data_IF_177049661302
#
_entry.id   IF_177049661302
#
_cell.length_a   1.000
_cell.length_b   1.000
_cell.length_c   1.000
_cell.angle_alpha   90.00
_cell.angle_beta   90.00
_cell.angle_gamma   90.00
#
_symmetry.space_group_name_H-M   'P 1'
#
loop_
_entity.id
_entity.type
_entity.pdbx_description
1 polymer ?
#
# COMPACT_ATOMS: atom_id res chain seq x y z
N UNK A 1 8.34 32.28 5.95
CA UNK A 1 9.92 32.19 5.99
C UNK A 1 9.45 30.96 4.11
N UNK A 2 10.42 32.19 3.45
CA UNK A 2 10.21 32.09 1.77
C UNK A 2 10.86 30.78 1.63
N UNK A 3 10.86 29.45 1.24
CA UNK A 3 11.56 28.80 0.79
C UNK A 3 10.86 27.00 0.60
N UNK A 4 11.19 26.08 0.32
CA UNK A 4 11.02 24.55 0.26
C UNK A 4 10.96 24.24 1.59
N UNK A 5 9.87 23.25 2.09
CA UNK A 5 9.38 23.03 3.60
C UNK A 5 8.65 22.02 3.59
N UNK A 6 8.25 21.34 4.20
CA UNK A 6 6.99 20.39 5.04
C UNK A 6 6.45 20.56 5.87
N UNK A 7 5.33 20.63 6.33
CA UNK A 7 4.10 21.29 6.80
C UNK A 7 3.42 19.92 7.40
N UNK A 8 2.98 20.10 8.64
CA UNK A 8 1.53 19.57 9.88
C UNK A 8 0.63 20.95 9.35
N UNK A 9 -0.24 19.92 8.56
CA UNK A 9 -1.48 20.91 8.48
C UNK A 9 -2.80 20.26 8.80
N UNK A 10 -3.69 20.66 9.68
CA UNK A 10 -5.09 20.22 9.71
C UNK A 10 -5.32 19.92 8.42
N UNK A 11 -6.42 18.44 8.29
CA UNK A 11 -6.92 18.18 7.04
C UNK A 11 -8.29 19.13 6.43
N UNK A 12 -8.65 19.20 5.28
CA UNK A 12 -9.60 19.79 5.20
C UNK A 12 -10.84 19.11 5.61
N UNK A 13 -12.19 19.91 6.33
CA UNK A 13 -13.38 19.28 6.44
C UNK A 13 -14.44 18.95 4.70
N UNK A 14 -14.01 19.74 4.59
CA UNK A 14 -14.45 18.92 2.68
C UNK A 14 -13.70 17.83 2.33
N UNK A 15 -12.89 17.08 2.85
CA UNK A 15 -12.05 15.97 2.44
C UNK A 15 -13.08 14.53 3.27
N UNK A 16 -14.08 14.71 4.25
CA UNK A 16 -14.61 13.98 4.90
C UNK A 16 -16.04 13.89 4.33
N UNK A 17 -16.04 13.89 3.18
CA UNK A 17 -17.39 13.92 2.55
C UNK A 17 -18.26 12.42 2.40
N UNK A 18 -19.18 11.73 2.71
CA UNK A 18 -19.31 10.24 2.41
C UNK A 18 -20.72 10.31 1.57
N UNK A 19 -21.27 9.93 0.95
CA UNK A 19 -20.17 8.92 0.01
C UNK A 19 -19.00 9.68 -0.68
N UNK A 20 -17.91 9.28 -0.88
CA UNK A 20 -16.76 9.75 -0.94
C UNK A 20 -16.75 10.08 -3.07
N UNK A 21 -16.33 11.20 -3.12
CA UNK A 21 -16.49 11.75 -4.66
C UNK A 21 -16.17 10.20 -5.67
N UNK A 22 -16.56 10.23 -6.71
CA UNK A 22 -16.63 8.67 -7.56
C UNK A 22 -15.66 9.52 -9.03
N UNK A 23 -15.82 10.10 -8.93
CA UNK A 23 -15.77 11.19 -10.65
C UNK A 23 -14.95 10.74 -11.21
N UNK A 24 -13.62 10.05 -10.68
CA UNK A 24 -12.69 9.09 -11.64
C UNK A 24 -12.16 8.29 -11.08
N UNK A 25 -12.21 7.23 -12.41
CA UNK A 25 -11.82 5.88 -11.89
C UNK A 25 -9.79 5.68 -11.92
N UNK A 26 -9.47 4.98 -11.41
CA UNK A 26 -8.23 4.54 -11.03
C UNK A 26 -7.51 4.21 -12.46
N UNK A 27 -6.14 4.67 -12.61
CA UNK A 27 -5.45 4.57 -13.68
C UNK A 27 -4.93 3.28 -14.25
N UNK A 28 -5.81 2.21 -15.45
CA UNK A 28 -4.76 1.12 -15.79
C UNK A 28 -3.54 1.26 -15.81
N UNK A 29 -2.63 0.29 -15.52
CA UNK A 29 -0.97 0.29 -16.01
C UNK A 29 -0.84 0.89 -17.64
N UNK A 30 0.77 0.98 -17.54
CA UNK A 30 0.92 0.95 -19.07
C UNK A 30 1.21 -0.16 -19.60
N UNK A 31 1.11 0.16 -21.24
CA UNK A 31 0.85 -1.00 -21.90
C UNK A 31 2.51 -1.82 -21.83
N UNK A 32 2.57 -3.01 -22.58
CA UNK A 32 3.36 -3.99 -22.44
C UNK A 32 4.39 -2.80 -23.58
N UNK A 33 5.35 -2.71 -22.98
CA UNK A 33 6.68 -2.39 -23.90
C UNK A 33 6.35 -0.60 -24.43
N UNK A 34 5.48 -0.08 -23.50
CA UNK A 34 5.20 1.83 -23.99
C UNK A 34 6.04 2.37 -23.18
N UNK A 35 7.17 1.56 -21.99
CA UNK A 35 7.98 2.57 -20.86
C UNK A 35 9.18 1.59 -20.53
N UNK A 36 9.83 1.76 -19.81
CA UNK A 36 10.91 0.42 -19.25
C UNK A 36 10.57 0.12 -18.22
N UNK A 37 9.43 0.54 -17.71
CA UNK A 37 9.25 -0.24 -16.29
C UNK A 37 7.45 -0.85 -16.62
N UNK A 38 7.09 -1.06 -18.21
CA UNK A 38 5.94 -1.52 -18.17
C UNK A 38 6.04 -2.47 -17.77
N UNK A 39 4.49 -3.21 -17.30
CA UNK A 39 4.40 -4.74 -17.02
C UNK A 39 4.63 -5.31 -18.26
N UNK A 40 5.37 -7.04 -18.02
CA UNK A 40 5.25 -7.92 -19.12
C UNK A 40 3.84 -8.64 -19.66
N UNK A 41 2.88 -8.01 -18.97
CA UNK A 41 1.15 -8.40 -19.62
C UNK A 41 0.42 -7.47 -19.28
N UNK A 42 -0.58 -7.17 -20.35
CA UNK A 42 -1.51 -6.14 -20.70
C UNK A 42 -2.42 -7.01 -19.98
N UNK A 43 -3.17 -5.84 -18.79
CA UNK A 43 -4.47 -6.13 -18.07
C UNK A 43 -5.49 -5.31 -19.08
N UNK A 44 -6.24 -6.40 -19.63
CA UNK A 44 -7.72 -5.06 -20.32
C UNK A 44 -8.42 -4.51 -18.95
N UNK A 45 -8.36 -3.03 -19.54
CA UNK A 45 -9.04 -2.05 -19.25
C UNK A 45 -10.35 -1.96 -18.36
N UNK A 46 -11.14 -2.68 -19.00
CA UNK A 46 -12.48 -3.41 -18.67
C UNK A 46 -12.44 -4.51 -17.56
N UNK A 47 -11.49 -5.11 -17.21
CA UNK A 47 -10.92 -6.04 -16.19
C UNK A 47 -10.12 -5.60 -15.04
N UNK A 48 -9.59 -4.24 -15.52
CA UNK A 48 -9.14 -3.86 -14.08
C UNK A 48 -10.00 -3.00 -13.48
N UNK A 49 -10.91 -2.07 -14.13
CA UNK A 49 -12.51 -1.49 -14.13
C UNK A 49 -12.69 -2.20 -13.12
N UNK A 50 -13.48 -3.34 -14.01
CA UNK A 50 -14.61 -3.89 -13.11
C UNK A 50 -14.10 -4.88 -12.06
N UNK A 51 -12.92 -5.27 -12.37
CA UNK A 51 -12.58 -5.74 -10.78
C UNK A 51 -12.24 -4.74 -9.35
N UNK A 52 -12.56 -2.94 -9.99
CA UNK A 52 -12.71 -2.41 -8.74
C UNK A 52 -14.05 -1.50 -8.45
N UNK A 53 -15.28 -2.59 -8.93
CA UNK A 53 -16.87 -2.10 -8.81
C UNK A 53 -16.43 -2.29 -7.25
N UNK A 54 -17.02 -1.18 -5.90
CA UNK A 54 -17.51 -1.77 -5.16
C UNK A 54 -18.21 -2.88 -4.54
N UNK A 55 -19.06 -3.53 -5.51
CA UNK A 55 -20.02 -4.49 -5.71
C UNK A 55 -18.74 -6.08 -5.13
N UNK A 56 -17.64 -6.06 -5.98
CA UNK A 56 -17.04 -7.02 -5.80
C UNK A 56 -16.48 -7.16 -4.54
N UNK A 57 -15.90 -5.93 -3.81
CA UNK A 57 -15.39 -6.47 -2.77
C UNK A 57 -15.85 -6.78 -1.64
N UNK A 58 -17.26 -6.02 -1.80
CA UNK A 58 -18.15 -6.21 -0.62
C UNK A 58 -18.91 -7.65 -0.61
N UNK A 59 -19.09 -7.96 -1.83
CA UNK A 59 -19.83 -9.25 -2.21
C UNK A 59 -19.42 -10.76 -1.97
N UNK A 60 -17.99 -10.41 -2.03
CA UNK A 60 -17.01 -11.71 -1.91
C UNK A 60 -16.50 -11.35 -0.42
N UNK A 61 -16.50 -10.29 -0.12
CA UNK A 61 -15.72 -10.66 1.66
C UNK A 61 -17.55 -10.69 2.61
N UNK A 62 -18.60 -10.60 2.06
CA UNK A 62 -19.87 -10.59 2.98
C UNK A 62 -19.72 -12.00 2.77
N UNK A 63 -20.08 -12.60 1.24
CA UNK A 63 -20.50 -14.53 0.98
C UNK A 63 -18.85 -15.01 2.29
N UNK A 64 -17.59 -14.73 2.06
CA UNK A 64 -16.92 -14.87 2.79
C UNK A 64 -17.08 -14.88 4.27
N UNK A 65 -17.27 -14.11 5.06
CA UNK A 65 -17.65 -13.95 6.43
C UNK A 65 -18.62 -14.98 6.26
N UNK A 66 -19.87 -14.92 5.43
CA UNK A 66 -20.99 -16.00 5.89
C UNK A 66 -20.68 -17.59 6.00
N UNK A 67 -19.99 -17.89 4.80
CA UNK A 67 -19.77 -19.16 4.32
C UNK A 67 -18.46 -19.38 5.66
N UNK A 68 -17.55 -18.84 5.95
CA UNK A 68 -16.77 -19.46 6.92
C UNK A 68 -17.78 -19.62 8.53
N UNK A 69 -18.67 -18.31 8.62
CA UNK A 69 -19.39 -18.30 9.78
C UNK A 69 -20.42 -20.43 10.43
N UNK A 70 -21.00 -20.32 8.68
CA UNK A 70 -21.42 -21.65 8.49
C UNK A 70 -20.91 -22.86 8.44
N UNK A 71 -19.77 -22.50 8.23
CA UNK A 71 -18.72 -23.81 8.20
C UNK A 71 -17.73 -24.22 9.42
N UNK A 72 -17.44 -23.10 10.21
CA UNK A 72 -17.45 -23.39 11.69
C UNK A 72 -18.53 -23.92 12.06
N UNK A 73 -19.67 -23.51 11.93
CA UNK A 73 -21.10 -24.00 12.96
C UNK A 73 -21.07 -26.21 12.50
N UNK A 74 -20.53 -26.56 11.00
CA UNK A 74 -20.66 -27.40 10.95
C UNK A 74 -19.60 -28.19 11.01
N UNK A 75 -18.07 -27.79 11.47
CA UNK A 75 -17.04 -28.08 12.15
C UNK A 75 -17.24 -28.52 13.71
N UNK A 76 -17.87 -27.77 14.45
CA UNK A 76 -18.35 -27.93 15.90
C UNK A 76 -19.30 -29.20 15.69
N UNK A 77 -20.51 -29.04 15.15
CA UNK A 77 -21.38 -30.16 14.89
C UNK A 77 -20.78 -31.25 14.61
N UNK A 78 -19.61 -31.46 13.89
CA UNK A 78 -18.42 -32.86 13.42
C UNK A 78 -17.76 -33.05 14.84
N UNK A 79 -17.46 -32.35 15.73
CA UNK A 79 -16.76 -32.40 17.08
C UNK A 79 -15.33 -32.28 16.41
N UNK A 80 -15.12 -31.14 15.20
CA UNK A 80 -13.70 -30.63 14.69
C UNK A 80 -12.78 -31.56 14.08
N UNK A 81 -13.74 -32.97 13.36
CA UNK A 81 -13.52 -33.76 12.47
C UNK A 81 -13.00 -33.46 11.52
N UNK A 82 -11.25 -33.88 10.74
CA UNK A 82 -10.87 -33.23 9.88
C UNK A 82 -11.47 -33.82 8.47
N UNK A 83 -12.00 -32.81 7.25
CA UNK A 83 -13.05 -33.31 6.31
C UNK A 83 -12.29 -34.73 5.65
N UNK A 84 -12.69 -35.68 4.65
CA UNK A 84 -12.17 -36.70 3.89
C UNK A 84 -11.40 -36.17 3.11
N UNK A 85 -11.56 -34.96 2.28
CA UNK A 85 -10.41 -34.28 1.63
C UNK A 85 -9.31 -33.86 2.14
N UNK A 86 -9.12 -33.31 3.18
CA UNK A 86 -7.79 -33.08 4.00
C UNK A 86 -6.90 -34.03 4.13
N UNK A 87 -7.54 -35.11 3.97
CA UNK A 87 -6.61 -36.65 4.04
C UNK A 87 -5.90 -37.10 2.87
N UNK A 88 -6.35 -36.86 1.79
CA UNK A 88 -6.29 -36.67 0.10
C UNK A 88 -4.60 -36.80 -0.10
N UNK A 89 -3.70 -37.79 -0.84
CA UNK A 89 -2.51 -36.70 -1.20
C UNK A 89 -2.52 -35.44 -2.01
N UNK A 90 -3.88 -35.70 -3.09
CA UNK A 90 -3.98 -34.36 -3.67
C UNK A 90 -3.96 -33.28 -2.66
N UNK A 91 -4.52 -33.23 -1.75
CA UNK A 91 -4.66 -32.13 -0.91
C UNK A 91 -3.88 -31.70 -0.07
N UNK A 92 -2.85 -32.78 0.14
CA UNK A 92 -1.34 -32.07 0.82
C UNK A 92 -0.81 -31.54 -0.32
N UNK A 93 -0.69 -31.55 -1.66
CA UNK A 93 0.02 -31.05 -3.02
C UNK A 93 -0.56 -29.72 -2.93
N UNK A 94 -1.89 -29.82 -3.26
CA UNK A 94 -2.81 -28.31 -2.96
C UNK A 94 -2.05 -27.52 -1.82
N UNK A 95 -1.67 -27.34 -0.59
CA UNK A 95 -1.52 -27.35 0.26
C UNK A 95 -0.24 -26.36 0.50
N UNK A 96 1.02 -27.70 -0.10
CA UNK A 96 2.07 -27.04 -0.52
C UNK A 96 2.38 -26.14 -1.26
N UNK A 97 1.67 -26.63 -2.99
CA UNK A 97 1.74 -25.42 -3.86
C UNK A 97 0.82 -24.47 -4.30
N UNK A 98 0.15 -24.57 -2.78
CA UNK A 98 -0.29 -23.35 -2.83
C UNK A 98 0.70 -22.07 -1.66
N UNK A 99 1.22 -22.69 -0.67
CA UNK A 99 2.39 -21.66 -0.09
C UNK A 99 3.25 -21.60 -0.46
N UNK A 100 3.99 -22.44 -1.85
CA UNK A 100 5.28 -21.90 -2.59
C UNK A 100 4.60 -20.89 -3.80
N UNK A 101 3.51 -20.68 -3.73
CA UNK A 101 2.80 -19.73 -5.13
C UNK A 101 3.14 -18.92 -4.45
N UNK A 102 2.21 -18.59 -3.17
CA UNK A 102 2.00 -17.01 -2.60
C UNK A 102 3.25 -16.90 -1.93
N UNK A 103 4.09 -17.39 -1.92
CA UNK A 103 6.20 -17.31 -1.34
C UNK A 103 6.58 -16.82 -2.44
N UNK A 104 6.15 -17.27 -3.68
CA UNK A 104 6.93 -16.83 -5.21
C UNK A 104 6.51 -15.61 -5.52
N UNK A 105 4.81 -15.04 -5.57
CA UNK A 105 4.31 -14.25 -6.13
C UNK A 105 4.30 -13.05 -5.11
N UNK A 106 4.40 -13.39 -3.77
CA UNK A 106 5.27 -12.35 -2.97
C UNK A 106 6.67 -11.74 -3.18
N UNK A 107 7.35 -12.66 -3.29
CA UNK A 107 8.72 -12.17 -3.40
C UNK A 107 8.71 -11.82 -5.07
N UNK A 108 8.16 -11.53 -5.65
CA UNK A 108 7.83 -11.20 -7.03
C UNK A 108 7.89 -10.03 -7.09
N UNK A 109 6.19 -9.54 -6.45
CA UNK A 109 5.83 -8.10 -6.09
C UNK A 109 6.37 -7.67 -5.51
N UNK A 110 7.51 -7.81 -4.26
CA UNK A 110 8.56 -6.98 -3.28
C UNK A 110 8.88 -6.49 -4.70
N UNK A 111 9.78 -7.37 -5.44
CA UNK A 111 10.68 -6.98 -6.12
C UNK A 111 10.33 -5.71 -7.40
N UNK A 112 9.50 -6.12 -7.37
CA UNK A 112 8.20 -5.53 -8.80
C UNK A 112 8.66 -3.49 -8.15
N UNK A 113 7.63 -3.74 -6.37
CA UNK A 113 7.52 -2.76 -5.91
C UNK A 113 8.74 -2.18 -5.80
N UNK A 114 9.92 -2.28 -4.90
CA UNK A 114 11.43 -1.89 -4.72
C UNK A 114 11.95 -1.87 -6.27
N UNK A 115 11.99 -2.19 -7.33
CA UNK A 115 12.18 -1.63 -8.12
C UNK A 115 11.52 -0.05 -8.67
N UNK A 116 9.98 0.05 -8.30
CA UNK A 116 9.29 0.99 -9.02
C UNK A 116 9.61 2.27 -7.83
N UNK A 117 9.96 1.63 -6.74
CA UNK A 117 10.06 2.43 -5.54
C UNK A 117 11.71 3.74 -5.93
N UNK A 118 12.52 2.97 -6.26
CA UNK A 118 14.41 3.44 -6.75
C UNK A 118 13.95 3.94 -7.87
N UNK A 119 13.11 4.07 -8.91
CA UNK A 119 12.43 5.13 -10.20
C UNK A 119 11.93 6.18 -9.69
N UNK A 120 11.06 6.10 -8.82
CA UNK A 120 9.89 7.22 -8.68
C UNK A 120 10.43 8.04 -7.63
N UNK A 121 11.16 7.91 -6.40
CA UNK A 121 11.16 8.15 -4.78
C UNK A 121 12.74 8.87 -4.80
N UNK A 122 12.34 10.23 -5.26
CA UNK A 122 13.79 11.61 -4.69
C UNK A 122 14.11 11.28 -3.03
N UNK A 123 15.60 11.22 -3.73
CA UNK A 123 16.29 11.41 -2.49
C UNK A 123 16.22 12.62 -1.38
N UNK A 124 16.37 12.40 0.06
CA UNK A 124 16.01 13.63 1.11
C UNK A 124 17.27 14.44 1.06
N UNK A 125 18.23 13.77 0.77
CA UNK A 125 19.61 14.83 0.91
C UNK A 125 19.97 15.20 -0.99
N UNK A 126 18.81 15.09 -1.82
CA UNK A 126 18.77 15.83 -2.88
C UNK A 126 18.62 17.53 -3.10
N UNK A 127 18.94 18.48 -4.43
CA UNK A 127 18.49 19.57 -4.23
C UNK A 127 17.70 20.35 -3.61
N UNK A 128 16.20 19.87 -3.49
CA UNK A 128 14.87 20.36 -3.33
C UNK A 128 14.38 19.13 -1.81
N UNK A 129 15.54 18.44 -1.22
CA UNK A 129 15.18 18.25 0.42
C UNK A 129 14.66 17.05 0.54
N UNK A 130 13.68 17.88 1.75
CA UNK A 130 12.73 16.74 2.33
C UNK A 130 11.16 16.91 1.42
N UNK A 131 10.83 18.35 0.85
CA UNK A 131 9.77 18.70 0.15
C UNK A 131 9.81 17.72 -1.00
N UNK A 132 10.58 17.33 -1.85
CA UNK A 132 10.28 16.48 -3.03
C UNK A 132 10.59 14.89 -3.08
N UNK A 133 11.17 14.69 -1.60
CA UNK A 133 10.64 13.34 -1.07
C UNK A 133 9.21 12.69 -0.91
N UNK A 134 9.47 14.34 0.07
CA UNK A 134 7.44 14.46 0.36
C UNK A 134 6.59 14.08 -0.99
N UNK A 135 6.60 15.03 -2.32
CA UNK A 135 6.10 14.79 -2.75
C UNK A 135 6.02 13.60 -4.18
N UNK A 136 7.35 12.60 -3.73
CA UNK A 136 7.28 11.33 -4.29
C UNK A 136 6.43 10.31 -3.52
N UNK A 137 6.02 10.13 -2.19
CA UNK A 137 5.20 9.72 -1.36
C UNK A 137 4.04 9.81 -1.57
N UNK A 138 3.61 10.73 -1.89
CA UNK A 138 2.15 11.92 -1.16
C UNK A 138 1.82 11.45 -3.03
N UNK A 139 2.31 12.03 -3.93
CA UNK A 139 1.56 11.97 -5.07
C UNK A 139 1.90 10.93 -6.47
N UNK A 140 0.94 9.72 -6.91
CA UNK A 140 1.29 8.79 -7.22
C UNK A 140 1.38 9.27 -8.88
N UNK A 141 0.64 10.02 -9.52
CA UNK A 141 0.42 10.13 -11.25
C UNK A 141 1.20 11.01 -11.32
N UNK A 142 1.39 11.54 -12.86
CA UNK A 142 2.08 12.49 -13.66
C UNK A 142 3.55 12.04 -13.58
N UNK A 143 4.78 12.89 -13.81
CA UNK A 143 5.72 12.80 -14.76
C UNK A 143 6.14 13.58 -13.09
N UNK A 144 7.43 12.39 -13.32
CA UNK A 144 8.70 12.44 -11.67
C UNK A 144 8.92 14.02 -12.05
N UNK A 145 9.75 14.53 -11.03
CA UNK A 145 10.34 15.56 -10.71
C UNK A 145 9.45 16.86 -9.78
N UNK A 146 10.33 17.01 -9.41
CA UNK A 146 9.03 17.98 -7.53
C UNK A 146 8.13 19.05 -8.32
N UNK A 147 7.20 18.58 -7.83
CA UNK A 147 5.68 19.58 -8.56
C UNK A 147 5.54 19.47 -9.73
N UNK A 148 5.83 18.20 -10.75
CA UNK A 148 5.52 17.87 -11.79
C UNK A 148 4.03 17.06 -11.47
N UNK A 149 3.75 16.37 -10.50
CA UNK A 149 2.87 15.36 -10.18
C UNK A 149 1.59 15.66 -10.78
N UNK A 150 0.65 15.22 -11.19
CA UNK A 150 -0.87 15.31 -11.63
C UNK A 150 -1.50 14.98 -10.89
N UNK A 151 -2.27 16.60 -10.54
CA UNK A 151 -3.23 15.91 -9.08
C UNK A 151 -4.90 15.97 -9.77
N UNK A 152 -5.74 15.83 -9.07
CA UNK A 152 -7.34 15.27 -9.30
C UNK A 152 -8.02 16.85 -8.02
N UNK A 153 -8.55 17.88 -8.99
CA UNK A 153 -9.10 18.72 -8.44
C UNK A 153 -10.72 18.55 -8.23
N UNK A 154 -11.17 18.10 -6.91
CA UNK A 154 -12.57 18.02 -7.10
C UNK A 154 -13.71 19.04 -7.46
N UNK A 155 -13.14 20.73 -7.03
CA UNK A 155 -14.29 21.62 -7.03
C UNK A 155 -13.83 21.74 -8.39
N UNK A 156 -13.06 21.64 -8.86
CA UNK A 156 -13.22 21.80 -10.73
C UNK A 156 -13.18 20.89 -11.73
N UNK A 157 -13.59 19.70 -11.36
CA UNK A 157 -13.39 18.33 -11.60
C UNK A 157 -12.24 18.03 -13.17
N UNK A 158 -10.98 18.46 -13.03
CA UNK A 158 -10.30 17.76 -14.07
C UNK A 158 -9.16 18.07 -13.28
N UNK A 159 -7.94 16.86 -14.17
CA UNK A 159 -6.42 16.81 -13.58
C UNK A 159 -5.62 17.94 -14.04
N UNK A 160 -4.87 18.33 -12.78
CA UNK A 160 -3.21 19.31 -13.25
C UNK A 160 -2.45 19.26 -12.52
N UNK A 161 -1.70 20.14 -12.87
CA UNK A 161 -0.18 20.38 -12.47
C UNK A 161 -0.38 21.38 -12.36
N UNK A 162 0.76 21.70 -11.13
CA UNK A 162 1.51 22.62 -10.43
C UNK A 162 2.15 23.82 -11.41
N UNK A 163 3.21 22.90 -11.73
CA UNK A 163 4.17 23.54 -12.65
C UNK A 163 4.13 23.07 -13.87
N UNK A 164 2.72 23.07 -15.02
CA UNK A 164 2.20 23.07 -16.36
C UNK A 164 2.59 22.40 -17.41
N UNK A 165 4.01 21.39 -16.59
CA UNK A 165 4.32 19.99 -17.25
C UNK A 165 3.04 19.27 -16.65
N UNK A 166 2.08 18.93 -17.37
CA UNK A 166 0.98 17.96 -17.85
C UNK A 166 1.39 16.98 -18.38
N UNK A 167 1.48 15.42 -17.63
CA UNK A 167 1.28 14.38 -18.03
C UNK A 167 0.46 14.10 -18.21
N UNK A 168 -0.89 14.84 -19.38
CA UNK A 168 -2.14 14.11 -19.50
C UNK A 168 -2.64 13.43 -20.64
N UNK A 169 -3.29 12.35 -20.80
CA UNK A 169 -3.37 12.01 -21.82
C UNK A 169 -4.35 12.84 -22.57
N UNK A 170 -5.01 11.91 -23.72
CA UNK A 170 -6.24 12.54 -24.94
C UNK A 170 -7.46 12.91 -23.82
N UNK A 171 -7.89 12.35 -23.01
CA UNK A 171 -8.80 11.63 -21.83
C UNK A 171 -8.78 12.81 -20.67
N UNK A 172 -7.78 13.75 -21.19
CA UNK A 172 -7.85 14.71 -19.85
C UNK A 172 -7.20 13.52 -18.93
N UNK A 173 -7.21 12.66 -18.79
CA UNK A 173 -6.31 11.95 -17.07
C UNK A 173 -4.83 11.67 -17.31
N UNK A 174 -4.41 11.31 -16.30
CA UNK A 174 -2.60 11.56 -16.46
C UNK A 174 -2.53 10.23 -17.50
N UNK A 175 -1.52 10.95 -18.41
CA UNK A 175 -1.36 9.69 -19.15
C UNK A 175 -0.44 8.38 -18.62
N UNK A 176 -0.63 7.03 -19.01
CA UNK A 176 0.18 6.02 -18.87
C UNK A 176 1.35 5.57 -18.98
N UNK A 177 1.59 6.51 -19.90
CA UNK A 177 3.39 6.59 -20.29
C UNK A 177 4.03 7.60 -19.48
N UNK A 178 3.13 8.70 -18.57
CA UNK A 178 4.68 9.50 -18.03
C UNK A 178 5.47 8.81 -16.77
N UNK A 179 6.24 8.75 -16.84
CA UNK A 179 7.25 8.19 -16.18
C UNK A 179 7.82 8.83 -14.89
N UNK A 180 8.74 8.34 -14.04
CA UNK A 180 9.11 8.64 -13.10
C UNK A 180 8.60 8.62 -11.84
N UNK A 181 6.91 8.60 -11.41
CA UNK A 181 6.25 7.96 -10.47
C UNK A 181 5.47 7.05 -10.23
N UNK A 182 5.27 6.57 -8.82
CA UNK A 182 5.32 5.24 -8.30
C UNK A 182 4.12 4.75 -9.00
N UNK A 183 3.19 5.26 -9.42
CA UNK A 183 2.00 4.19 -10.16
C UNK A 183 2.27 3.55 -11.53
N UNK A 184 2.75 4.49 -12.62
CA UNK A 184 3.24 4.21 -13.58
C UNK A 184 4.32 3.25 -13.49
N UNK A 185 5.16 3.43 -12.70
CA UNK A 185 6.45 2.34 -12.34
C UNK A 185 6.56 1.57 -11.90
N UNK A 186 5.44 1.33 -11.41
CA UNK A 186 4.91 -0.37 -10.85
C UNK A 186 3.80 -0.26 -9.72
N UNK A 187 3.08 0.32 -9.03
CA UNK A 187 2.10 0.66 -8.13
C UNK A 187 0.96 0.31 -8.96
N UNK A 188 0.48 0.48 -9.81
CA UNK A 188 -0.63 0.49 -10.87
C UNK A 188 -1.04 -1.43 -11.28
N UNK A 189 0.04 -2.10 -11.28
CA UNK A 189 -0.07 -3.52 -12.02
C UNK A 189 0.54 -4.21 -10.72
N UNK A 190 1.36 -3.83 -10.08
CA UNK A 190 1.29 -4.55 -8.77
C UNK A 190 0.42 -5.22 -7.80
N UNK A 191 0.16 -3.52 -7.70
CA UNK A 191 -1.04 -3.29 -6.83
C UNK A 191 -2.28 -4.15 -7.36
N UNK A 192 -2.70 -4.12 -8.80
CA UNK A 192 -3.99 -4.46 -8.62
C UNK A 192 -3.65 -6.06 -8.40
N UNK A 193 -2.93 -6.60 -8.95
CA UNK A 193 -2.67 -8.23 -8.85
C UNK A 193 -2.84 -8.48 -7.50
N UNK A 194 -1.78 -7.54 -7.11
CA UNK A 194 -1.60 -7.80 -4.73
C UNK A 194 -3.17 -7.78 -4.48
N UNK A 195 -3.99 -6.57 -4.92
CA UNK A 195 -5.73 -6.76 -4.83
C UNK A 195 -6.19 -8.20 -5.04
N UNK A 196 -6.12 -8.45 -6.18
CA UNK A 196 -6.60 -9.81 -6.56
C UNK A 196 -6.05 -11.26 -5.48
N UNK A 197 -4.77 -10.86 -5.35
CA UNK A 197 -4.50 -11.51 -4.49
C UNK A 197 -5.80 -12.00 -3.20
N UNK A 198 -5.38 -10.53 -2.36
CA UNK A 198 -6.40 -10.69 -1.36
C UNK A 198 -7.75 -11.97 -1.58
N UNK A 199 -8.10 -12.04 -2.32
CA UNK A 199 -9.52 -12.96 -3.06
C UNK A 199 -9.30 -13.99 -2.66
N UNK A 200 -7.71 -14.23 -3.51
CA UNK A 200 -6.87 -15.74 -3.30
C UNK A 200 -6.52 -16.62 -1.93
N UNK A 201 -5.92 -15.38 -1.10
CA UNK A 201 -5.69 -15.89 0.50
C UNK A 201 -6.60 -16.31 1.30
N UNK A 202 -7.84 -16.36 0.43
CA UNK A 202 -9.22 -16.74 1.30
C UNK A 202 -8.96 -18.36 1.30
N UNK A 203 -8.55 -19.18 0.42
CA UNK A 203 -7.74 -20.35 0.21
C UNK A 203 -7.20 -20.73 1.61
N UNK A 204 -6.53 -19.90 2.39
CA UNK A 204 -5.66 -20.22 3.69
C UNK A 204 -6.75 -20.82 4.70
N UNK A 205 -7.99 -20.05 4.15
CA UNK A 205 -8.74 -20.19 5.42
C UNK A 205 -9.65 -21.52 5.09
N UNK A 206 -9.77 -21.59 4.14
CA UNK A 206 -10.26 -23.25 3.44
C UNK A 206 -9.19 -24.12 4.08
N UNK A 207 -8.39 -23.98 3.77
CA UNK A 207 -7.58 -25.02 4.73
C UNK A 207 -7.14 -25.59 5.79
N UNK A 208 -7.80 -24.32 6.32
CA UNK A 208 -7.37 -24.57 8.03
C UNK A 208 -9.17 -25.43 8.30
N UNK A 209 -10.87 -24.75 7.82
CA UNK A 209 -11.68 -25.35 7.77
C UNK A 209 -11.64 -27.19 7.65
N UNK A 210 -10.68 -27.03 6.51
CA UNK A 210 -10.95 -28.25 6.14
C UNK A 210 -10.24 -29.38 6.47
N UNK A 211 -9.22 -29.00 7.35
CA UNK A 211 -8.26 -29.88 8.35
C UNK A 211 -9.00 -30.21 10.19
N UNK A 212 -10.52 -29.37 9.87
CA UNK A 212 -11.42 -29.67 10.68
C UNK A 212 -11.38 -28.83 11.98
N UNK A 213 -10.32 -27.44 11.44
CA UNK A 213 -10.28 -26.68 12.88
C UNK A 213 -10.61 -25.41 12.11
N UNK A 214 -11.05 -24.69 13.35
CA UNK A 214 -12.11 -23.45 13.40
C UNK A 214 -11.43 -22.20 12.91
N UNK A 215 -11.82 -21.43 11.49
CA UNK A 215 -11.20 -20.31 11.52
C UNK A 215 -11.47 -19.40 12.38
N UNK A 216 -10.88 -18.91 13.21
CA UNK A 216 -10.69 -17.96 14.19
C UNK A 216 -10.97 -16.18 13.56
N UNK A 217 -12.13 -15.48 14.49
CA UNK A 217 -12.67 -14.34 14.10
C UNK A 217 -11.61 -13.47 13.60
N UNK A 218 -10.52 -13.49 14.17
CA UNK A 218 -9.03 -12.93 13.86
C UNK A 218 -8.71 -12.66 12.32
N UNK A 219 -8.64 -13.98 12.19
CA UNK A 219 -8.13 -13.89 10.50
C UNK A 219 -9.18 -13.82 9.81
N UNK A 220 -10.93 -14.11 10.09
CA UNK A 220 -12.02 -14.09 9.09
C UNK A 220 -12.07 -11.98 8.62
N UNK A 221 -11.66 -11.95 10.15
CA UNK A 221 -12.11 -10.54 9.78
C UNK A 221 -10.68 -9.42 9.18
N UNK A 222 -9.58 -10.17 9.10
CA UNK A 222 -8.00 -9.99 8.42
C UNK A 222 -8.44 -9.77 7.17
N UNK A 223 -9.18 -10.80 6.63
CA UNK A 223 -8.79 -11.04 4.80
C UNK A 223 -10.13 -10.59 4.99
N UNK A 224 -11.22 -10.30 5.17
CA UNK A 224 -12.58 -9.70 4.76
C UNK A 224 -11.84 -8.09 4.81
N UNK A 225 -11.64 -7.49 5.64
CA UNK A 225 -11.29 -6.00 5.72
C UNK A 225 -9.64 -6.00 5.03
N UNK A 226 -9.06 -6.70 4.66
CA UNK A 226 -7.56 -6.38 3.89
C UNK A 226 -8.54 -6.26 2.10
N UNK A 227 -9.45 -6.69 2.22
CA UNK A 227 -10.52 -6.95 0.45
C UNK A 227 -10.60 -5.31 0.62
N UNK A 228 -11.33 -4.75 1.26
CA UNK A 228 -12.33 -3.86 1.38
C UNK A 228 -10.92 -2.56 1.44
N UNK A 229 -9.81 -2.93 2.40
CA UNK A 229 -8.90 -1.94 2.30
C UNK A 229 -7.92 -1.40 0.90
N UNK A 230 -7.56 -2.52 0.35
CA UNK A 230 -7.22 -2.45 -1.06
C UNK A 230 -7.57 -2.11 -1.91
N UNK A 231 -9.08 -2.74 -1.87
CA UNK A 231 -10.22 -1.93 -3.15
C UNK A 231 -9.99 -0.04 -3.12
N UNK A 232 -10.27 0.24 -1.97
CA UNK A 232 -10.08 1.64 -1.32
C UNK A 232 -9.22 2.09 -1.93
N UNK A 233 -7.90 1.47 -1.76
CA UNK A 233 -6.72 2.31 -1.92
C UNK A 233 -6.55 2.25 -3.47
N UNK A 234 -6.99 1.25 -4.15
CA UNK A 234 -6.31 1.17 -5.29
C UNK A 234 -7.82 1.78 -6.36
N UNK A 235 -8.75 2.05 -6.03
CA UNK A 235 -10.31 2.23 -6.62
C UNK A 235 -9.79 3.97 -6.11
N UNK A 236 -9.20 4.76 -5.97
CA UNK A 236 -9.18 6.34 -5.16
C UNK A 236 -7.57 6.80 -5.35
N UNK A 237 -6.50 5.43 -5.66
CA UNK A 237 -5.11 5.83 -6.09
C UNK A 237 -4.51 6.53 -4.58
N UNK A 238 -5.24 6.06 -3.51
CA UNK A 238 -4.53 6.78 -2.02
C UNK A 238 -3.38 6.32 -2.01
N UNK A 239 -2.25 7.53 -1.90
CA UNK A 239 -0.54 7.09 -1.45
C UNK A 239 -0.11 6.25 -0.50
N UNK A 240 -0.80 6.33 0.20
CA UNK A 240 -0.41 5.30 1.29
C UNK A 240 -0.61 3.91 1.33
N UNK A 241 -1.18 3.25 0.31
CA UNK A 241 -1.31 2.16 -0.85
C UNK A 241 -0.47 1.10 -1.29
N UNK A 242 0.84 1.69 -1.39
CA UNK A 242 2.26 1.11 -1.92
C UNK A 242 2.78 0.82 -0.76
N UNK A 243 2.61 1.22 0.27
CA UNK A 243 3.69 0.65 1.42
C UNK A 243 2.75 -0.40 1.83
N UNK A 244 1.48 -0.86 1.84
CA UNK A 244 1.04 -1.88 2.39
C UNK A 244 1.43 -3.00 1.16
N UNK A 245 1.30 -2.59 -0.12
CA UNK A 245 2.05 -3.53 -1.39
C UNK A 245 3.35 -4.16 -1.13
N UNK A 246 4.27 -3.03 -0.88
CA UNK A 246 5.59 -3.24 -0.66
C UNK A 246 5.68 -4.24 0.86
N UNK A 247 5.40 -3.34 1.35
CA UNK A 247 5.87 -3.83 3.39
C UNK A 247 5.59 -5.61 3.01
N UNK A 248 3.50 -5.66 3.04
CA UNK A 248 2.97 -6.96 3.26
C UNK A 248 3.55 -8.20 2.43
N UNK A 249 3.85 -7.87 0.86
CA UNK A 249 4.41 -8.77 0.14
C UNK A 249 6.12 -9.31 0.33
N UNK A 250 6.56 -8.69 1.17
CA UNK A 250 7.80 -8.66 1.60
C UNK A 250 7.52 -9.91 2.95
N UNK A 251 6.67 -9.23 3.66
CA UNK A 251 6.34 -10.30 5.06
C UNK A 251 5.70 -11.71 4.54
N UNK A 252 4.97 -11.51 4.03
CA UNK A 252 3.77 -12.30 3.16
C UNK A 252 4.98 -13.80 2.67
N UNK A 253 6.60 -13.02 1.71
CA UNK A 253 7.11 -13.81 1.14
C UNK A 253 7.57 -15.17 1.98
N UNK A 254 8.24 -14.14 3.21
CA UNK A 254 8.57 -14.57 4.58
C UNK A 254 7.82 -16.09 5.45
N UNK A 255 6.60 -15.55 5.85
CA UNK A 255 5.37 -16.17 6.23
C UNK A 255 4.81 -17.19 5.43
N UNK A 256 4.71 -17.61 3.77
CA UNK A 256 4.35 -18.47 2.86
C UNK A 256 5.76 -19.91 2.80
N UNK A 257 7.24 -19.17 2.53
CA UNK A 257 8.16 -19.61 2.99
C UNK A 257 8.04 -20.47 4.15
N UNK A 258 8.07 -19.69 5.51
CA UNK A 258 8.04 -20.16 6.61
C UNK A 258 6.86 -21.23 7.05
N UNK A 259 5.51 -21.30 5.94
CA UNK A 259 4.53 -22.28 5.98
C UNK A 259 4.89 -23.47 5.24
N UNK A 260 5.11 -23.13 3.80
CA UNK A 260 6.22 -24.23 3.04
C UNK A 260 7.17 -24.86 3.98
N UNK A 261 8.11 -24.72 4.63
CA UNK A 261 9.17 -25.51 5.35
C UNK A 261 8.77 -26.23 6.69
N UNK A 262 7.67 -25.47 7.11
CA UNK A 262 7.00 -26.44 7.88
C UNK A 262 5.75 -27.76 7.87
N UNK A 263 5.29 -27.16 6.23
CA UNK A 263 4.45 -28.28 5.28
C UNK A 263 5.30 -29.77 5.25
N UNK A 264 6.68 -29.37 5.11
CA UNK A 264 7.92 -30.22 4.41
C UNK A 264 8.28 -31.12 6.71
N UNK A 265 7.41 -30.88 7.23
CA UNK A 265 8.01 -31.27 8.46
C UNK A 265 9.38 -30.65 9.20
N UNK A 266 10.07 -30.02 8.65
CA UNK A 266 11.14 -29.35 8.92
C UNK A 266 10.96 -28.59 10.23
N UNK A 267 11.53 -29.09 11.17
CA UNK A 267 12.18 -28.25 12.54
C UNK A 267 12.42 -26.96 12.65
N UNK A 268 11.52 -25.76 12.45
CA UNK A 268 12.03 -23.83 12.12
C UNK A 268 12.43 -23.32 13.76
N UNK A 269 13.25 -23.18 13.92
CA UNK A 269 13.56 -22.67 15.18
C UNK A 269 12.24 -21.58 15.87
N UNK A 270 12.05 -21.31 17.03
CA UNK A 270 11.55 -20.39 17.62
C UNK A 270 11.68 -19.35 17.55
N UNK A 271 13.36 -18.76 17.27
CA UNK A 271 13.52 -17.35 17.41
C UNK A 271 12.72 -16.84 15.45
N UNK A 272 13.05 -17.43 14.65
CA UNK A 272 12.11 -17.23 13.45
C UNK A 272 10.80 -16.70 13.54
N UNK A 273 9.95 -17.85 14.27
CA UNK A 273 8.53 -17.46 14.60
C UNK A 273 8.33 -16.14 15.35
N UNK A 274 8.88 -16.43 16.13
CA UNK A 274 9.18 -15.03 16.72
C UNK A 274 9.56 -13.76 15.89
N UNK A 275 10.27 -13.35 15.13
CA UNK A 275 10.93 -12.59 14.57
C UNK A 275 9.55 -12.44 13.12
N UNK A 276 9.06 -13.32 12.62
CA UNK A 276 7.96 -12.99 11.95
C UNK A 276 6.71 -12.42 12.27
N UNK A 277 5.90 -12.87 13.70
CA UNK A 277 5.17 -12.27 14.18
C UNK A 277 5.36 -10.45 14.75
N UNK A 278 7.01 -10.89 15.12
CA UNK A 278 7.52 -8.81 15.24
C UNK A 278 6.88 -8.50 13.96
N UNK A 279 7.62 -8.74 13.19
CA UNK A 279 6.94 -7.86 12.05
C UNK A 279 5.71 -7.44 11.10
N UNK A 280 4.92 -8.81 11.78
CA UNK A 280 3.85 -8.74 11.18
C UNK A 280 3.31 -7.61 11.90
N UNK A 281 3.68 -7.08 13.74
CA UNK A 281 3.14 -6.12 14.46
C UNK A 281 3.72 -4.64 13.80
N UNK A 282 5.12 -4.77 13.73
CA UNK A 282 5.38 -3.70 13.09
C UNK A 282 5.33 -3.08 12.24
N UNK A 283 4.40 -4.24 10.66
CA UNK A 283 3.90 -4.00 9.88
C UNK A 283 2.76 -2.93 10.02
N UNK A 284 1.55 -3.33 10.80
CA UNK A 284 0.34 -2.62 11.10
C UNK A 284 0.63 -1.50 11.85
N UNK A 285 1.94 -1.10 12.82
CA UNK A 285 1.94 -0.17 13.52
C UNK A 285 2.13 1.22 12.97
N UNK A 286 3.13 0.76 11.63
CA UNK A 286 4.12 1.55 11.28
C UNK A 286 2.87 1.98 10.16
N UNK A 287 2.61 0.92 9.53
CA UNK A 287 1.63 1.27 8.11
C UNK A 287 0.26 1.94 8.48
N UNK A 288 -0.21 1.85 9.78
CA UNK A 288 -1.36 2.65 10.46
C UNK A 288 -0.96 4.27 10.49
N UNK A 289 0.00 4.56 11.20
CA UNK A 289 0.92 5.43 11.49
C UNK A 289 1.20 6.26 10.14
N UNK A 290 1.46 5.91 9.82
CA UNK A 290 2.38 6.07 7.94
C UNK A 290 0.92 6.75 7.22
N UNK A 291 0.06 5.77 6.82
CA UNK A 291 -1.52 5.83 6.26
C UNK A 291 -1.94 7.29 7.03
N UNK A 292 -2.16 7.26 8.17
CA UNK A 292 -2.48 8.69 8.96
C UNK A 292 -1.76 9.85 8.42
N UNK A 293 -0.39 9.80 9.04
CA UNK A 293 0.78 11.05 8.53
C UNK A 293 0.22 11.57 6.94
N UNK A 294 -0.38 10.29 6.22
CA UNK A 294 -0.65 11.40 4.81
C UNK A 294 -2.02 12.63 4.41
N UNK A 295 -2.72 12.43 6.07
CA UNK A 295 -3.69 13.13 6.50
C UNK A 295 -3.21 14.43 6.81
N UNK A 296 -1.90 14.88 7.35
CA UNK A 296 -1.56 16.06 7.55
C UNK A 296 -0.30 16.45 6.92
N UNK A 297 0.02 15.72 6.15
CA UNK A 297 1.45 16.29 5.74
C UNK A 297 1.19 17.33 4.72
N UNK A 298 1.91 18.16 4.23
CA UNK A 298 1.55 18.90 2.85
C UNK A 298 3.04 19.71 3.23
N UNK A 299 3.16 20.13 1.66
CA UNK A 299 4.91 20.71 1.35
C UNK A 299 4.59 21.84 0.48
N UNK A 300 5.92 22.58 0.43
CA UNK A 300 5.60 23.76 -0.71
C UNK A 300 6.31 23.48 -1.51
N UNK A 301 6.33 23.81 -3.06
CA UNK A 301 6.26 23.58 -4.16
C UNK A 301 6.83 25.16 -4.66
N UNK A 302 8.30 24.88 -5.14
CA UNK A 302 8.22 26.48 -6.18
C UNK A 302 7.50 26.27 -7.11
N UNK A 303 7.05 27.13 -7.84
CA UNK A 303 5.52 27.55 -9.33
C UNK A 303 6.84 28.99 -9.55
N UNK A 304 6.81 28.98 -11.03
CA UNK A 304 7.58 29.97 -11.49
C UNK A 304 6.06 30.69 -12.56
N UNK A 305 5.37 31.64 -12.16
CA UNK A 305 4.27 32.47 -12.69
C UNK A 305 4.88 33.59 -13.42
N UNK A 306 4.48 33.96 -15.10
CA UNK A 306 4.92 34.94 -15.28
C UNK A 306 4.06 36.23 -15.33
N UNK A 307 4.22 37.26 -14.98
CA UNK A 307 3.29 38.95 -14.90
C UNK A 307 3.75 39.63 -15.81
N UNK A 308 2.95 40.35 -16.66
CA UNK A 308 3.05 41.17 -17.42
C UNK A 308 3.97 42.54 -16.37
N UNK A 309 4.94 43.02 -17.39
CA UNK A 309 5.44 44.26 -17.09
C UNK A 309 4.03 45.54 -17.21
N UNK A 310 4.05 46.10 -15.72
CA UNK A 310 3.25 47.46 -15.96
C UNK A 310 3.76 48.46 -16.57
N UNK A 311 3.27 48.85 -17.88
CA UNK A 311 3.85 49.99 -18.51
C UNK A 311 4.00 51.08 -18.13
N UNK A 312 5.04 51.45 -17.27
CA UNK A 312 5.57 52.86 -16.73
C UNK A 312 7.11 52.54 -17.17
N UNK A 313 7.22 52.53 -18.15
CA UNK A 313 8.76 52.69 -18.30
C UNK A 313 9.04 52.78 -20.07
N UNK A 314 7.81 52.92 -20.54
CA UNK A 314 7.58 53.15 -21.83
C UNK A 314 7.54 54.52 -22.81
N UNK A 315 8.70 54.83 -22.69
CA UNK A 315 9.48 56.25 -23.15
C UNK A 315 10.85 56.72 -23.08
N UNK A 316 11.35 56.30 -23.98
CA UNK A 316 12.89 56.78 -24.55
C UNK A 316 13.78 55.05 -24.72
N UNK A 317 13.34 55.06 -25.62
CA UNK A 317 14.53 54.88 -27.22
C UNK A 317 14.00 54.98 -28.54
N UNK A 318 14.17 55.58 -29.06
CA UNK A 318 14.33 56.26 -30.28
C UNK A 318 15.31 55.47 -30.62
N UNK A 319 14.73 54.41 -32.15
CA UNK A 319 16.09 54.49 -33.11
C UNK A 319 17.55 53.98 -32.80
N UNK A 320 17.73 52.41 -33.23
CA UNK A 320 18.72 52.34 -34.18
C UNK A 320 18.15 50.76 -34.91
N UNK A 321 18.01 50.63 -36.02
CA UNK A 321 17.58 49.40 -37.04
C UNK A 321 19.70 49.10 -37.30
N UNK A 322 19.75 48.16 -36.93
CA UNK A 322 20.96 47.61 -37.63
C UNK A 322 20.62 45.85 -37.76
N UNK A 323 20.16 45.84 -39.27
CA UNK A 323 20.01 44.10 -39.67
C UNK A 323 22.09 43.91 -40.24
N UNK A 324 22.55 43.17 -40.18
CA UNK A 324 23.45 42.17 -40.38
C UNK A 324 24.45 41.49 -39.82
N UNK A 325 24.04 40.06 -39.29
CA UNK A 325 25.49 39.61 -39.69
C UNK A 325 24.92 37.62 -39.16
N UNK A 326 24.28 36.93 -40.08
CA UNK A 326 24.16 35.77 -40.89
C UNK A 326 25.27 35.74 -41.33
N UNK A 327 25.76 34.81 -41.38
CA UNK A 327 27.30 33.81 -42.66
C UNK A 327 28.40 34.06 -42.18
N UNK A 328 28.65 33.27 -41.06
CA UNK A 328 29.68 32.44 -40.92
C UNK A 328 29.50 31.57 -39.52
N UNK A 329 29.89 30.57 -39.56
CA UNK A 329 30.00 29.11 -39.39
C UNK A 329 29.62 27.95 -39.89
N UNK A 330 29.20 28.17 -40.83
CA UNK A 330 28.68 26.44 -41.04
C UNK A 330 29.28 25.45 -41.68
N UNK A 331 31.13 25.50 -41.42
CA UNK A 331 31.81 24.18 -42.17
C UNK A 331 32.80 23.77 -41.40
N UNK A 332 32.25 22.95 -39.91
CA UNK A 332 33.33 22.24 -39.14
C UNK A 332 32.58 20.92 -38.37
N UNK A 333 31.17 20.74 -38.61
CA UNK A 333 30.38 19.76 -37.92
C UNK A 333 30.20 18.67 -38.70
N UNK A 334 30.45 18.10 -39.89
CA UNK A 334 30.49 17.35 -40.83
C UNK A 334 31.60 16.25 -40.77
N UNK A 335 32.46 16.33 -39.76
CA UNK A 335 33.62 15.18 -39.66
C UNK A 335 32.96 14.93 -38.54
N UNK A 336 32.51 14.91 -37.87
CA UNK A 336 32.57 14.66 -36.03
C UNK A 336 30.70 13.83 -35.88
N UNK A 337 30.26 13.79 -37.45
CA UNK A 337 28.87 13.06 -37.20
C UNK A 337 28.82 12.12 -38.00
N UNK A 338 30.28 11.38 -38.29
CA UNK A 338 30.28 9.99 -38.89
C UNK A 338 31.28 9.62 -37.90
N UNK A 339 32.03 10.05 -36.53
CA UNK A 339 32.82 8.96 -35.63
C UNK A 339 31.90 8.82 -34.41
N UNK A 340 30.43 8.92 -34.11
CA UNK A 340 29.60 8.92 -33.45
C UNK A 340 28.81 7.56 -33.93
N UNK A 341 28.88 6.92 -35.21
CA UNK A 341 28.15 6.27 -35.72
C UNK A 341 28.70 4.62 -35.68
N UNK A 342 29.50 4.81 -35.01
CA UNK A 342 30.29 3.11 -35.04
C UNK A 342 31.24 2.81 -33.28
N UNK A 343 31.38 3.54 -32.49
CA UNK A 343 31.37 3.14 -31.21
C UNK A 343 30.53 3.37 -30.04
N UNK A 344 29.18 2.19 -30.20
CA UNK A 344 28.37 2.99 -28.97
C UNK A 344 29.10 2.99 -27.38
N UNK A 345 28.32 4.01 -26.77
CA UNK A 345 29.01 4.10 -25.28
C UNK A 345 27.51 4.39 -24.43
N UNK A 346 27.34 3.15 -23.88
CA UNK A 346 26.52 3.33 -22.59
C UNK A 346 27.27 3.63 -21.45
N UNK A 347 27.19 5.31 -21.61
CA UNK A 347 27.78 5.32 -20.60
C UNK A 347 27.44 7.36 -20.21
N UNK A 348 27.47 8.12 -20.83
CA UNK A 348 26.96 9.15 -21.43
C UNK A 348 25.87 10.10 -21.55
N UNK A 349 24.82 8.63 -21.70
CA UNK A 349 23.33 9.09 -21.44
C UNK A 349 22.94 9.54 -20.17
N UNK A 350 23.22 8.67 -18.88
CA UNK A 350 23.17 8.75 -17.82
C UNK A 350 23.17 10.49 -17.38
N UNK A 351 24.49 11.55 -17.87
CA UNK A 351 25.41 12.23 -16.96
C UNK A 351 24.05 13.17 -18.12
N UNK A 352 23.58 13.08 -19.66
CA UNK A 352 22.89 14.15 -20.74
C UNK A 352 21.27 14.11 -19.70
N UNK A 353 20.86 12.77 -19.27
CA UNK A 353 19.21 12.64 -18.32
C UNK A 353 19.54 13.41 -17.01
N UNK A 354 20.64 13.68 -16.51
CA UNK A 354 20.89 14.53 -15.08
C UNK A 354 21.13 16.27 -15.55
N UNK A 355 21.87 16.18 -16.44
CA UNK A 355 21.79 17.73 -17.36
C UNK A 355 20.35 18.32 -17.52
N UNK A 356 19.68 17.14 -18.36
CA UNK A 356 18.31 17.94 -18.77
C UNK A 356 17.53 17.70 -17.28
N UNK A 357 16.98 17.26 -16.53
CA UNK A 357 16.56 17.04 -14.85
C UNK A 357 17.15 18.71 -14.61
N UNK A 358 18.40 19.09 -14.68
CA UNK A 358 18.57 20.32 -13.90
C UNK A 358 18.07 21.26 -15.21
N UNK A 359 18.03 20.96 -16.53
CA UNK A 359 17.32 21.85 -17.22
C UNK A 359 15.78 22.06 -17.38
N UNK A 360 15.06 21.16 -16.79
CA UNK A 360 13.42 21.48 -16.47
C UNK A 360 12.93 22.09 -15.84
N UNK A 361 13.97 22.89 -15.03
CA UNK A 361 13.63 24.08 -14.33
C UNK A 361 13.92 25.07 -14.80
N UNK A 362 14.79 24.97 -16.53
CA UNK A 362 14.45 26.32 -17.38
C UNK A 362 13.29 27.19 -17.40
N UNK A 363 13.02 28.03 -16.80
CA UNK A 363 11.85 29.01 -17.20
C UNK A 363 11.66 29.13 -18.51
N UNK A 364 11.01 28.44 -19.63
CA UNK A 364 10.63 29.18 -20.56
C UNK A 364 11.26 30.67 -20.48
N UNK A 365 12.27 30.87 -21.75
CA UNK A 365 12.89 31.81 -22.71
C UNK A 365 12.04 33.66 -21.79
N UNK A 366 12.48 34.02 -21.42
CA UNK A 366 11.81 35.28 -20.60
C UNK A 366 10.80 36.23 -22.22
N UNK A 367 9.90 35.90 -22.20
CA UNK A 367 8.90 36.57 -23.41
C UNK A 367 8.81 37.94 -23.03
N UNK A 368 9.38 38.75 -24.31
CA UNK A 368 9.54 40.31 -24.11
C UNK A 368 8.24 40.47 -24.08
N UNK A 369 8.27 41.11 -22.28
CA UNK A 369 7.46 41.87 -21.85
C UNK A 369 6.54 41.49 -20.30
N UNK A 370 7.17 40.31 -20.35
CA UNK A 370 6.48 39.58 -18.77
C UNK A 370 7.91 39.19 -18.03
N UNK A 371 7.51 39.32 -16.55
CA UNK A 371 8.62 39.42 -15.27
C UNK A 371 8.25 37.80 -15.10
N UNK A 372 9.31 36.75 -14.67
CA UNK A 372 8.88 35.63 -13.90
C UNK A 372 9.41 36.31 -12.55
N UNK A 373 8.32 35.50 -12.00
CA UNK A 373 8.86 35.45 -10.20
C UNK A 373 8.03 33.85 -10.03
N UNK A 374 8.96 33.35 -8.62
CA UNK A 374 9.03 31.81 -8.09
C UNK A 374 7.78 32.33 -6.54
N UNK A 375 6.75 32.12 -6.69
CA UNK A 375 5.93 32.06 -5.97
C UNK A 375 6.12 30.47 -5.27
N UNK A 376 5.93 30.33 -3.90
CA UNK A 376 5.25 28.78 -2.90
C UNK A 376 4.20 28.28 -2.98
N UNK A 377 3.66 27.45 -3.60
CA UNK A 377 3.01 26.74 -2.96
C UNK A 377 2.65 25.86 -2.11
N UNK A 378 1.56 25.84 -1.30
CA UNK A 378 1.19 24.62 -0.37
C UNK A 378 0.57 23.38 -0.76
N UNK A 379 1.14 22.43 -0.93
CA UNK A 379 0.52 21.36 -2.20
C UNK A 379 0.04 20.42 -0.81
N UNK A 380 -1.05 19.79 -0.06
CA UNK A 380 -1.10 18.38 0.43
C UNK A 380 -1.15 17.20 0.23
N UNK A 381 -0.64 16.27 0.94
CA UNK A 381 -0.92 14.59 0.29
C UNK A 381 -1.95 13.84 0.40
N UNK A 382 -3.35 14.69 0.42
CA UNK A 382 -4.67 13.95 0.42
C UNK A 382 -5.12 15.51 -0.41
N UNK A 383 -5.86 15.31 -1.58
CA UNK A 383 -6.20 16.23 -2.25
C UNK A 383 -7.91 15.81 -2.27
N UNK A 384 -7.94 14.25 -2.45
CA UNK A 384 -9.19 14.20 -3.01
C UNK A 384 -10.37 13.15 -1.70
N UNK A 385 -11.75 13.61 -1.72
CA UNK A 385 -12.55 12.56 -0.47
C UNK A 385 -12.73 11.38 -0.92
N UNK A 386 -12.17 10.65 -1.77
CA UNK A 386 -11.62 9.32 -2.27
C UNK A 386 -10.84 8.95 -1.15
N UNK A 387 -9.66 9.83 -1.80
CA UNK A 387 -7.83 9.41 -0.75
C UNK A 387 -7.96 9.31 0.63
N UNK A 388 -8.91 9.97 1.07
CA UNK A 388 -9.54 10.11 2.89
C UNK A 388 -10.23 9.23 3.10
N UNK A 389 -11.02 8.66 2.31
CA UNK A 389 -11.89 7.44 2.99
C UNK A 389 -11.39 6.18 2.93
N UNK A 390 -10.03 5.90 1.97
CA UNK A 390 -9.29 4.87 1.48
C UNK A 390 -8.25 5.05 2.85
N UNK A 391 -7.76 6.25 3.30
CA UNK A 391 -6.83 6.00 4.63
C UNK A 391 -7.84 5.95 5.85
N UNK A 392 -8.77 6.58 5.85
CA UNK A 392 -9.50 6.36 7.20
C UNK A 392 -10.12 5.21 7.62
N UNK A 393 -10.93 4.31 6.10
CA UNK A 393 -10.99 2.95 5.94
C UNK A 393 -10.07 2.14 6.58
N UNK A 394 -8.66 2.66 5.86
CA UNK A 394 -7.75 1.25 6.50
C UNK A 394 -6.97 1.64 7.89
N UNK A 395 -7.14 2.69 8.44
CA UNK A 395 -6.40 3.38 9.59
C UNK A 395 -7.95 2.84 10.97
N UNK A 396 -9.51 2.83 10.48
CA UNK A 396 -10.13 2.10 11.46
C UNK A 396 -10.17 1.24 11.32
N UNK A 397 -9.82 0.48 10.38
CA UNK A 397 -9.75 -1.30 10.04
C UNK A 397 -8.66 -1.99 10.86
N UNK A 398 -7.20 -1.35 10.79
CA UNK A 398 -6.35 -1.60 11.78
C UNK A 398 -5.99 -1.37 12.62
N UNK A 399 -6.72 -0.14 13.81
CA UNK A 399 -6.80 -0.23 14.96
C UNK A 399 -7.37 -1.44 15.73
N UNK A 400 -8.67 -2.22 15.84
CA UNK A 400 -8.93 -3.02 16.56
C UNK A 400 -7.73 -4.36 16.31
N UNK A 401 -7.13 -4.48 14.84
CA UNK A 401 -6.30 -5.47 14.41
C UNK A 401 -4.75 -5.23 15.47
N UNK A 402 -4.23 -4.21 15.40
CA UNK A 402 -2.99 -4.02 16.00
C UNK A 402 -3.48 -3.82 17.79
N UNK A 403 -4.40 -3.94 18.28
CA UNK A 403 -4.85 -3.70 19.60
C UNK A 403 -4.87 -5.17 20.04
N UNK A 404 -5.23 -6.16 19.14
CA UNK A 404 -5.40 -7.43 19.51
C UNK A 404 -4.42 -8.11 19.11
N UNK A 405 -3.27 -8.24 18.26
CA UNK A 405 -2.45 -8.42 18.08
C UNK A 405 -1.03 -8.16 19.07
N UNK A 406 -0.90 -6.71 19.46
CA UNK A 406 -0.11 -6.15 20.40
C UNK A 406 -0.63 -7.04 21.58
N UNK A 407 -1.83 -7.32 22.43
CA UNK A 407 -2.30 -8.00 23.07
C UNK A 407 -1.88 -8.97 23.16
N UNK A 408 -1.90 -9.94 22.10
CA UNK A 408 -1.99 -11.45 21.97
C UNK A 408 -0.18 -11.37 21.92
N UNK A 409 0.69 -11.09 21.03
CA UNK A 409 2.09 -10.96 21.67
C UNK A 409 3.08 -10.45 22.99
N UNK A 410 1.97 -9.91 23.71
CA UNK A 410 2.30 -9.59 25.44
C UNK A 410 2.08 -10.63 26.32
N UNK A 411 1.13 -11.21 25.80
CA UNK A 411 0.48 -12.48 26.98
C UNK A 411 1.27 -13.26 25.91
N UNK A 412 1.74 -13.67 24.38
CA UNK A 412 2.45 -15.09 24.50
C UNK A 412 4.08 -14.98 24.25
N UNK A 413 4.67 -13.73 24.30
CA UNK A 413 5.73 -12.99 24.49
C UNK A 413 6.84 -13.39 25.63
N UNK A 414 5.72 -11.90 26.12
CA UNK A 414 6.55 -10.83 27.33
C UNK A 414 6.31 -11.66 28.78
N UNK A 415 4.55 -12.10 29.14
CA UNK A 415 4.21 -11.96 30.41
C UNK A 415 4.96 -13.96 30.36
N UNK A 416 5.35 -14.34 29.57
CA UNK A 416 6.02 -15.85 29.68
C UNK A 416 7.05 -15.60 29.91
N UNK A 417 7.98 -15.04 29.41
CA UNK A 417 9.55 -14.56 29.45
C UNK A 417 9.63 -14.77 31.12
N UNK A 418 8.57 -13.49 31.77
CA UNK A 418 8.92 -13.50 33.30
C UNK A 418 8.18 -14.26 34.26
N UNK A 419 6.96 -15.35 33.74
CA UNK A 419 6.65 -16.58 34.20
C UNK A 419 7.43 -17.97 34.29
N UNK A 420 8.90 -18.14 33.38
CA UNK A 420 9.23 -19.23 33.73
C UNK A 420 9.84 -19.68 35.04
N UNK A 421 9.86 -20.71 35.38
CA UNK A 421 9.94 -21.12 36.75
C UNK A 421 11.50 -21.13 37.42
N UNK A 422 11.99 -20.70 38.44
CA UNK A 422 12.86 -20.93 38.94
C UNK A 422 12.59 -22.31 39.71
N UNK A 423 13.05 -22.90 39.43
CA UNK A 423 12.39 -24.55 39.76
C UNK A 423 12.91 -25.78 39.42
N UNK A 424 14.04 -26.18 40.33
CA UNK A 424 14.51 -27.57 40.52
C UNK A 424 13.42 -28.45 40.62
N UNK A 425 13.07 -29.45 39.49
CA UNK A 425 12.26 -30.55 39.92
C UNK A 425 11.41 -30.71 38.56
N UNK A 426 11.79 -32.57 38.59
CA UNK A 426 11.69 -32.99 36.91
C UNK A 426 10.11 -33.80 37.07
N UNK A 427 9.49 -32.78 36.55
CA UNK A 427 7.81 -32.66 36.55
C UNK A 427 8.40 -33.54 34.89
N UNK A 428 7.27 -34.72 34.51
CA UNK A 428 7.07 -35.29 33.18
C UNK A 428 7.22 -34.32 32.07
N UNK A 429 7.80 -34.34 31.10
CA UNK A 429 7.82 -33.13 29.70
C UNK A 429 6.03 -33.62 29.50
N UNK A 430 5.29 -33.41 29.51
CA UNK A 430 3.99 -33.43 28.23
C UNK A 430 4.68 -32.29 27.41
N UNK A 431 4.62 -32.60 26.12
CA UNK A 431 5.16 -32.26 25.10
C UNK A 431 4.61 -30.58 25.10
N UNK A 432 5.63 -29.67 24.98
CA UNK A 432 5.66 -28.05 24.84
C UNK A 432 4.37 -28.21 23.38
N UNK A 433 4.16 -28.28 22.67
CA UNK A 433 3.06 -28.64 21.38
C UNK A 433 1.69 -29.08 22.06
N UNK A 434 1.63 -30.00 22.83
CA UNK A 434 0.21 -29.85 22.97
C UNK A 434 -0.27 -28.91 24.19
N UNK A 435 0.73 -28.59 25.40
CA UNK A 435 0.59 -27.24 25.77
C UNK A 435 0.38 -26.12 25.49
N UNK A 436 0.94 -25.78 24.44
CA UNK A 436 0.81 -24.69 23.62
C UNK A 436 -0.59 -24.91 22.97
N UNK A 437 -0.55 -26.25 22.22
CA UNK A 437 -1.93 -25.70 21.81
C UNK A 437 -3.27 -25.90 22.65
N UNK A 438 -3.05 -26.29 23.53
CA UNK A 438 -4.16 -26.43 24.62
C UNK A 438 -4.30 -24.83 24.69
N UNK A 439 -2.82 -24.25 25.62
CA UNK A 439 -3.47 -22.78 25.64
C UNK A 439 -3.85 -21.65 24.76
N UNK A 440 -3.32 -22.14 23.19
CA UNK A 440 -3.72 -21.14 22.32
C UNK A 440 -5.35 -21.30 21.64
N UNK A 441 -5.89 -22.32 22.09
CA UNK A 441 -7.23 -22.66 22.30
C UNK A 441 -7.90 -22.23 23.54
N UNK A 442 -7.19 -21.86 24.92
CA UNK A 442 -7.53 -21.43 26.07
C UNK A 442 -7.75 -19.89 25.91
N UNK A 443 -7.17 -19.41 25.12
CA UNK A 443 -6.80 -17.96 24.91
C UNK A 443 -7.87 -17.33 23.68
N UNK A 444 -7.80 -18.21 22.42
CA UNK A 444 -9.05 -17.84 21.43
C UNK A 444 -10.51 -18.34 21.99
N UNK A 445 -10.49 -19.01 22.79
CA UNK A 445 -11.93 -18.96 24.01
C UNK A 445 -12.40 -17.83 24.52
N UNK A 446 -11.11 -16.96 25.21
CA UNK A 446 -11.16 -16.24 26.43
C UNK A 446 -11.44 -14.56 25.72
N UNK A 447 -10.85 -14.67 24.77
CA UNK A 447 -11.24 -13.19 23.34
C UNK A 447 -12.01 -13.40 23.03
N UNK A 448 -13.16 -15.03 22.93
CA UNK A 448 -14.08 -15.20 22.22
C UNK A 448 -15.54 -14.48 23.32
N UNK A 449 -14.88 -15.05 24.32
CA UNK A 449 -15.99 -14.60 25.70
C UNK A 449 -15.85 -13.16 25.77
N UNK A 450 -14.56 -12.55 25.29
CA UNK A 450 -14.37 -10.77 25.59
C UNK A 450 -15.75 -10.21 24.81
N UNK A 451 -15.96 -10.69 23.51
CA UNK A 451 -16.28 -10.14 21.81
C UNK A 451 -17.62 -10.68 22.23
N UNK A 452 -17.71 -11.62 22.42
CA UNK A 452 -19.49 -12.02 22.28
C UNK A 452 -20.41 -11.61 24.20
N UNK A 453 -19.42 -11.53 25.10
CA UNK A 453 -20.05 -10.90 26.55
C UNK A 453 -20.37 -9.41 27.01
N UNK A 454 -19.90 -8.64 25.98
CA UNK A 454 -20.03 -7.34 26.29
C UNK A 454 -21.18 -6.58 26.15
N UNK A 455 -22.43 -7.36 26.19
CA UNK A 455 -23.81 -7.03 25.43
C UNK A 455 -24.85 -7.93 26.58
N UNK A 456 -24.40 -8.50 28.45
CA UNK A 456 -25.16 -8.82 28.75
C UNK A 456 -24.91 -8.30 30.48
N UNK A 457 -25.54 -6.87 30.74
CA UNK A 457 -25.63 -6.60 31.83
C UNK A 457 -27.06 -5.91 31.99
N UNK A 458 -27.59 -6.87 31.92
CA UNK A 458 -28.60 -6.36 32.96
C UNK A 458 -29.23 -7.23 33.20
N UNK A 459 -28.59 -7.49 35.13
CA UNK A 459 -29.49 -8.36 35.95
C UNK A 459 -31.01 -7.88 36.51
N UNK A 460 -31.49 -9.00 36.36
CA UNK A 460 -32.97 -9.01 36.26
C UNK A 460 -32.91 -9.60 38.06
N UNK A 461 -33.13 -9.08 39.37
CA UNK A 461 -33.16 -9.78 40.27
C UNK A 461 -34.31 -10.70 40.57
N UNK A 462 -34.29 -12.11 41.08
CA UNK A 462 -34.85 -13.00 41.48
C UNK A 462 -35.03 -14.52 41.52
N UNK A 463 -34.95 -14.91 42.97
CA UNK A 463 -34.71 -16.09 43.54
C UNK A 463 -35.69 -17.33 42.87
N UNK A 464 -35.72 -18.83 43.06
CA UNK A 464 -34.94 -18.89 44.15
C UNK A 464 -34.27 -20.50 43.98
N UNK A 465 -33.03 -21.21 45.08
CA UNK A 465 -32.91 -22.69 44.90
C UNK A 465 -33.85 -23.46 44.81
N UNK A 466 -32.94 -24.86 44.19
CA UNK A 466 -33.45 -25.80 44.60
C UNK A 466 -31.99 -27.13 45.27
N UNK A 467 -32.04 -27.00 46.50
CA UNK A 467 -30.82 -27.93 46.65
C UNK A 467 -31.04 -29.37 46.28
N UNK A 468 -30.06 -30.30 45.84
CA UNK A 468 -29.77 -31.88 45.47
C UNK A 468 -29.61 -32.27 46.58
N UNK A 469 -30.17 -33.83 47.11
CA UNK A 469 -30.30 -34.72 47.71
C UNK A 469 -28.83 -35.37 48.20
N UNK A 470 -28.00 -35.50 48.89
CA UNK A 470 -26.95 -36.40 48.76
C UNK A 470 -27.62 -38.03 49.22
N UNK A 471 -26.54 -38.90 48.51
CA UNK A 471 -26.80 -40.49 48.79
C UNK A 471 -25.92 -40.59 49.83
N UNK A 472 -26.62 -41.56 50.75
CA UNK A 472 -26.41 -42.78 51.67
C UNK A 472 -26.17 -44.35 51.13
N UNK A 473 -24.65 -43.79 52.21
CA UNK A 473 -24.38 -45.48 51.89
C UNK A 473 -24.69 -46.10 53.07
N UNK A 474 -24.99 -48.03 53.17
CA UNK A 474 -24.82 -48.63 53.49
C UNK A 474 -23.90 -50.51 52.88
#
# INVERSE_FOLDING_TARGET
MAGVTVLGELPSASLFTFPPDGAHMAIPPPFPGSIAAAPPVEIPDNIFTAALDPRVPITIATLYAVTVKLLNKYNNSTNRKPWGISKTKPFFAFVVLHNVFLAVYSAWTFWGMLGGMRRSVVSPFGPNGLAATADSFCQLNGNGGFGAATVYNETVGYWSSLTGNNALGFDGRPSREATGRIWNEGLAFYGWIFYLSKFYEVLDTFIILAKGKLSSTLQTYHHAGAMMCMWAGMRYMSAPIWMFVLVNSFIHAMMYTYYTITAFNIRVPMAIKRTLTTLQITQFLVGATYAMAHSFVSYTVPVTVYTAKKGADAITQSSTSTAAETVATAATGAFEALKDMVFGASAKVAEEAAAVSVAAAAAAPPQPGFVAETIFVTQPCVTTSGETFAIWLNVLYLAPLTYLFVMFFIRSYIRRSTAAPKGKGKARRESNVTLAEKAGWDAAREVNREIYNGSASYNVEGSPKRAGNGKAKH
#
